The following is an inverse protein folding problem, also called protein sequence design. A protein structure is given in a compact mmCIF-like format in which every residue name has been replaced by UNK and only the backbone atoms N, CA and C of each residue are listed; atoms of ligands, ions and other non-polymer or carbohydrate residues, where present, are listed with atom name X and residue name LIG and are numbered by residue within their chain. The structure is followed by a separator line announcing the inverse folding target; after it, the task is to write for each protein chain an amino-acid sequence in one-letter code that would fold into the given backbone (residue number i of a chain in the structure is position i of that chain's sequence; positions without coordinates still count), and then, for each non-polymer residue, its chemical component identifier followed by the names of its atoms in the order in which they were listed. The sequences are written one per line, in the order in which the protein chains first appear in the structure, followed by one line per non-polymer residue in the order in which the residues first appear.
data_IF_565072756931
#
_entry.id   IF_565072756931
#
_cell.length_a   1.000
_cell.length_b   1.000
_cell.length_c   1.000
_cell.angle_alpha   90.00
_cell.angle_beta   90.00
_cell.angle_gamma   90.00
#
_symmetry.space_group_name_H-M   'P 1'
#
loop_
_entity.id
_entity.type
_entity.pdbx_description
1 polymer ?
#
# COMPACT_ATOMS: atom_id res chain seq x y z
N UNK A 1 -44.53 -19.90 -33.38
CA UNK A 1 -42.97 -20.79 -33.84
C UNK A 1 -42.45 -20.23 -35.25
N UNK A 2 -40.98 -19.94 -34.64
CA UNK A 2 -40.17 -19.43 -35.71
C UNK A 2 -38.80 -19.51 -34.95
N UNK A 3 -38.26 -20.01 -35.38
CA UNK A 3 -36.29 -20.80 -35.33
C UNK A 3 -35.64 -19.54 -35.40
N UNK A 4 -34.30 -19.28 -34.34
CA UNK A 4 -33.08 -18.26 -34.91
C UNK A 4 -32.45 -18.70 -35.79
N UNK A 5 -31.85 -17.76 -36.29
CA UNK A 5 -30.97 -17.56 -37.25
C UNK A 5 -29.28 -17.36 -36.91
N UNK A 6 -28.17 -18.14 -36.90
CA UNK A 6 -27.03 -18.23 -36.60
C UNK A 6 -26.66 -17.06 -37.71
N UNK A 7 -25.82 -16.06 -36.56
CA UNK A 7 -24.42 -15.17 -36.92
C UNK A 7 -23.47 -15.32 -36.93
N UNK A 8 -22.79 -16.18 -38.11
CA UNK A 8 -21.55 -16.19 -37.97
C UNK A 8 -20.58 -14.93 -38.07
N UNK A 9 -19.68 -14.86 -37.08
CA UNK A 9 -18.32 -13.21 -36.70
C UNK A 9 -17.38 -14.44 -37.23
N UNK A 10 -16.82 -14.18 -38.54
CA UNK A 10 -15.32 -14.18 -39.05
C UNK A 10 -14.10 -14.57 -38.43
N UNK A 11 -13.53 -15.52 -37.54
CA UNK A 11 -12.43 -15.22 -37.12
C UNK A 11 -11.32 -14.69 -38.02
N UNK A 12 -11.23 -13.17 -38.29
CA UNK A 12 -9.75 -12.75 -39.09
C UNK A 12 -8.53 -13.19 -38.15
N UNK A 13 -8.03 -13.86 -38.14
CA UNK A 13 -6.65 -13.88 -38.45
C UNK A 13 -5.70 -12.70 -38.91
N UNK A 14 -5.10 -11.99 -37.94
CA UNK A 14 -4.43 -11.01 -38.18
C UNK A 14 -2.84 -11.34 -37.19
N UNK A 15 -1.72 -11.77 -37.92
CA UNK A 15 -0.25 -12.54 -37.63
C UNK A 15 -0.18 -10.86 -37.31
N UNK A 16 0.76 -10.89 -36.66
CA UNK A 16 2.30 -10.21 -36.08
C UNK A 16 2.84 -9.04 -37.06
N UNK A 17 2.41 -8.21 -36.91
CA UNK A 17 3.93 -7.20 -37.21
C UNK A 17 4.33 -6.51 -35.53
N UNK A 18 5.91 -7.17 -34.94
CA UNK A 18 6.36 -6.89 -33.65
C UNK A 18 7.37 -5.95 -33.95
N UNK A 19 7.18 -4.67 -33.09
CA UNK A 19 8.58 -4.49 -31.87
C UNK A 19 8.18 -3.75 -30.98
N UNK A 20 8.04 -3.43 -29.79
CA UNK A 20 8.91 -2.71 -29.16
C UNK A 20 7.09 -1.99 -28.33
N UNK A 21 7.00 -2.53 -26.93
CA UNK A 21 7.20 -2.07 -25.69
C UNK A 21 7.15 -2.98 -25.29
N UNK A 22 7.93 -2.40 -23.78
CA UNK A 22 8.71 -3.83 -22.44
C UNK A 22 7.11 -3.85 -21.15
N UNK A 23 6.96 -4.86 -21.19
CA UNK A 23 6.53 -5.20 -19.48
C UNK A 23 4.94 -4.57 -19.07
N UNK A 24 3.68 -5.36 -20.00
CA UNK A 24 2.84 -5.50 -19.60
C UNK A 24 2.41 -7.15 -18.54
N UNK A 25 2.68 -6.48 -17.37
CA UNK A 25 2.26 -7.21 -16.54
C UNK A 25 0.64 -7.41 -16.10
N UNK A 26 0.17 -8.54 -16.15
CA UNK A 26 -1.33 -9.20 -16.77
C UNK A 26 -2.29 -8.28 -15.31
N UNK A 27 -3.50 -8.66 -16.50
CA UNK A 27 -4.45 -7.74 -15.67
C UNK A 27 -4.85 -8.16 -13.97
N UNK A 28 -4.88 -7.42 -13.37
CA UNK A 28 -6.04 -7.16 -11.99
C UNK A 28 -6.80 -5.83 -12.17
N UNK A 29 -8.00 -5.78 -12.29
CA UNK A 29 -8.42 -4.78 -12.10
C UNK A 29 -8.42 -3.30 -11.28
N UNK A 30 -8.15 -4.22 -10.14
CA UNK A 30 -7.90 -3.15 -8.86
C UNK A 30 -6.41 -2.48 -8.46
N UNK A 31 -5.36 -3.46 -9.37
CA UNK A 31 -3.77 -3.00 -9.66
C UNK A 31 -3.58 -1.53 -10.16
N UNK A 32 -4.55 -0.99 -11.03
CA UNK A 32 -3.64 0.60 -11.66
C UNK A 32 -3.67 1.80 -11.21
N UNK A 33 -4.59 1.81 -10.52
CA UNK A 33 -4.62 3.14 -9.75
C UNK A 33 -3.49 2.92 -8.82
N UNK A 34 -2.84 1.68 -7.51
CA UNK A 34 -2.09 1.60 -6.94
C UNK A 34 -0.21 1.61 -7.67
N UNK A 35 -0.58 1.36 -8.89
CA UNK A 35 1.15 1.14 -9.94
C UNK A 35 0.91 3.02 -10.15
N UNK A 36 0.06 3.56 -10.77
CA UNK A 36 0.03 4.75 -10.79
C UNK A 36 0.46 5.91 -9.66
N UNK A 37 -0.30 5.67 -8.69
CA UNK A 37 -0.07 6.54 -7.41
C UNK A 37 1.36 6.11 -6.87
N UNK A 38 1.98 4.88 -6.95
CA UNK A 38 3.50 4.63 -6.93
C UNK A 38 4.73 5.11 -7.73
N UNK A 39 4.09 5.13 -8.97
CA UNK A 39 4.84 5.92 -10.31
C UNK A 39 5.05 7.56 -9.92
N UNK A 40 4.03 8.35 -9.66
CA UNK A 40 3.34 9.08 -9.15
C UNK A 40 4.39 9.35 -7.63
N UNK A 41 4.45 8.38 -7.07
CA UNK A 41 5.33 8.98 -5.50
C UNK A 41 7.22 8.66 -6.00
N UNK A 42 7.25 7.52 -7.00
CA UNK A 42 8.39 7.81 -7.64
C UNK A 42 9.55 8.50 -8.00
N UNK A 43 8.75 9.42 -8.99
CA UNK A 43 8.76 10.57 -9.73
C UNK A 43 8.97 12.04 -8.66
N UNK A 44 7.78 11.72 -7.96
CA UNK A 44 7.62 12.90 -6.61
C UNK A 44 8.92 12.90 -5.99
N UNK A 45 9.38 11.46 -5.29
CA UNK A 45 10.69 11.93 -4.81
C UNK A 45 11.85 11.81 -5.30
N UNK A 46 11.49 12.24 -6.76
CA UNK A 46 12.68 12.83 -7.64
C UNK A 46 13.88 11.87 -7.34
N UNK A 47 13.92 10.66 -8.19
CA UNK A 47 15.32 10.13 -8.39
C UNK A 47 15.92 9.75 -7.12
N UNK A 48 15.38 8.24 -6.35
CA UNK A 48 16.30 7.36 -6.08
C UNK A 48 17.60 7.04 -7.29
N UNK A 49 17.48 7.46 -8.31
CA UNK A 49 18.74 7.15 -9.56
C UNK A 49 19.29 8.96 -9.57
N UNK A 50 19.22 9.35 -8.65
CA UNK A 50 20.29 10.49 -8.83
C UNK A 50 21.73 9.74 -8.86
N UNK A 51 22.36 9.45 -9.88
CA UNK A 51 23.61 8.93 -10.05
C UNK A 51 25.03 9.79 -9.87
N UNK A 52 25.76 9.58 -9.60
CA UNK A 52 27.31 10.48 -9.08
C UNK A 52 26.91 11.08 -11.02
N UNK A 53 26.83 10.20 -12.09
CA UNK A 53 27.44 11.03 -13.59
C UNK A 53 26.21 12.34 -13.46
N UNK A 54 24.73 11.94 -12.91
CA UNK A 54 23.81 13.16 -13.28
C UNK A 54 24.03 14.17 -12.26
N UNK A 55 24.79 13.55 -11.10
CA UNK A 55 24.75 14.77 -10.43
C UNK A 55 26.35 16.18 -10.53
N UNK A 56 27.14 15.43 -11.02
CA UNK A 56 28.08 15.72 -11.73
C UNK A 56 27.98 16.80 -12.80
N UNK A 57 27.20 16.08 -13.99
CA UNK A 57 26.82 17.21 -14.97
C UNK A 57 25.78 18.33 -14.54
N UNK A 58 24.98 18.00 -13.45
CA UNK A 58 24.06 19.05 -13.28
C UNK A 58 24.85 20.11 -12.55
N UNK A 59 25.95 20.21 -11.88
CA UNK A 59 26.71 20.67 -11.46
C UNK A 59 27.85 21.46 -12.11
N UNK A 60 28.14 20.47 -13.20
CA UNK A 60 28.93 21.03 -13.81
C UNK A 60 28.34 22.04 -14.96
N UNK A 61 27.10 21.99 -15.19
CA UNK A 61 26.50 22.72 -15.99
C UNK A 61 25.89 24.17 -14.63
N UNK A 62 26.01 24.30 -13.80
CA UNK A 62 26.19 25.34 -12.33
C UNK A 62 27.28 25.67 -12.46
N UNK A 63 28.68 25.06 -12.99
CA UNK A 63 30.01 25.79 -12.76
C UNK A 63 29.99 26.68 -14.07
N UNK A 64 29.46 25.92 -15.03
CA UNK A 64 29.54 26.97 -16.26
C UNK A 64 29.09 28.48 -16.42
N UNK A 65 27.79 28.20 -15.69
CA UNK A 65 26.72 29.29 -15.52
C UNK A 65 27.49 30.31 -14.37
N UNK A 66 28.55 30.10 -13.76
CA UNK A 66 29.16 30.61 -12.78
C UNK A 66 28.51 30.99 -11.89
N UNK A 67 27.00 29.77 -11.42
CA UNK A 67 26.59 29.95 -10.39
C UNK A 67 27.37 29.43 -9.16
N UNK A 68 28.27 28.07 -9.41
CA UNK A 68 29.33 27.81 -8.50
C UNK A 68 30.37 27.54 -8.93
N UNK A 69 31.40 27.47 -7.83
CA UNK A 69 32.78 27.13 -8.24
C UNK A 69 32.87 25.82 -8.79
N UNK A 70 33.92 25.18 -9.57
CA UNK A 70 34.37 24.21 -9.43
C UNK A 70 34.82 23.06 -8.14
N UNK A 71 35.39 23.74 -7.05
CA UNK A 71 35.92 23.25 -6.29
C UNK A 71 34.80 22.78 -5.27
N UNK A 72 33.81 23.73 -5.11
CA UNK A 72 32.67 23.64 -4.52
C UNK A 72 31.66 22.57 -4.84
N UNK A 73 31.71 22.58 -6.09
CA UNK A 73 31.07 21.19 -6.67
C UNK A 73 31.11 20.08 -6.22
N UNK A 74 32.54 19.65 -6.32
CA UNK A 74 33.34 18.37 -6.16
C UNK A 74 33.41 18.13 -4.37
N UNK A 75 33.37 19.21 -4.01
CA UNK A 75 33.19 19.24 -2.46
C UNK A 75 31.85 18.40 -2.10
N UNK A 76 30.58 19.34 -2.81
CA UNK A 76 29.38 18.94 -2.60
C UNK A 76 29.03 17.20 -3.23
N UNK A 77 29.76 16.66 -3.96
CA UNK A 77 29.61 15.47 -4.23
C UNK A 77 30.22 14.38 -3.32
N UNK A 78 31.64 15.43 -3.07
CA UNK A 78 32.35 14.60 -1.80
C UNK A 78 31.90 14.21 -0.41
N UNK A 79 30.82 15.11 0.03
CA UNK A 79 30.05 15.38 1.05
C UNK A 79 28.64 15.01 1.12
N UNK A 80 28.10 15.01 -0.01
CA UNK A 80 26.77 13.69 -0.12
C UNK A 80 27.05 12.67 -0.14
N UNK A 81 28.10 12.22 -0.26
CA UNK A 81 28.34 10.49 -0.62
C UNK A 81 29.54 9.76 0.63
N UNK A 82 29.81 11.05 0.84
CA UNK A 82 30.60 11.01 2.98
C UNK A 82 29.48 10.98 3.31
N UNK A 83 28.56 11.35 3.75
CA UNK A 83 27.12 11.45 4.77
C UNK A 83 26.41 10.45 4.38
N UNK A 84 26.03 9.62 2.79
CA UNK A 84 25.65 9.01 2.36
C UNK A 84 26.31 7.90 2.80
N UNK A 85 27.66 7.06 3.09
CA UNK A 85 28.05 6.47 3.18
C UNK A 85 28.18 6.25 4.77
N UNK A 86 28.55 7.48 5.85
CA UNK A 86 28.24 7.45 6.81
C UNK A 86 26.43 6.63 7.47
N UNK A 87 25.94 7.89 6.39
CA UNK A 87 24.52 7.42 6.94
C UNK A 87 23.75 5.52 6.79
N UNK A 88 24.62 5.40 5.78
CA UNK A 88 24.43 3.76 5.41
C UNK A 88 25.36 2.76 6.44
N UNK A 89 26.49 3.26 6.72
CA UNK A 89 27.16 2.78 7.76
C UNK A 89 26.68 3.26 9.67
N UNK A 90 25.67 2.84 10.19
CA UNK A 90 25.14 2.66 11.32
C UNK A 90 24.67 1.09 11.40
N UNK A 91 25.19 0.19 12.38
CA UNK A 91 24.34 -1.00 13.09
C UNK A 91 22.64 -0.54 12.48
N UNK A 92 22.31 -1.90 12.29
CA UNK A 92 21.29 -1.44 11.81
C UNK A 92 19.66 -1.14 12.54
N UNK A 93 20.10 -1.33 13.97
CA UNK A 93 19.34 -0.82 15.05
C UNK A 93 18.96 0.76 15.35
N UNK A 94 19.69 1.11 14.73
CA UNK A 94 19.82 2.77 15.02
C UNK A 94 18.86 3.51 13.70
N UNK A 95 18.86 2.64 12.34
CA UNK A 95 18.13 3.42 11.14
C UNK A 95 16.99 2.69 11.60
N UNK A 96 16.44 1.15 11.77
CA UNK A 96 15.25 0.89 12.19
C UNK A 96 14.47 1.92 13.33
N UNK A 97 14.68 2.73 14.46
CA UNK A 97 14.39 3.19 15.50
C UNK A 97 13.87 4.80 14.61
N UNK A 98 14.61 5.11 13.84
CA UNK A 98 14.20 6.05 13.22
C UNK A 98 13.36 6.23 12.39
N UNK A 99 13.73 5.06 11.27
CA UNK A 99 12.14 4.67 10.11
C UNK A 99 11.21 4.69 11.13
N UNK A 100 10.82 3.46 11.99
CA UNK A 100 9.49 3.65 13.31
C UNK A 100 9.60 4.84 13.66
N UNK A 101 9.82 5.66 14.00
CA UNK A 101 9.26 6.85 14.39
C UNK A 101 8.96 7.38 13.75
N UNK A 102 9.20 7.62 12.02
CA UNK A 102 8.65 8.55 10.84
C UNK A 102 7.93 7.63 10.78
N UNK A 103 7.85 6.37 10.59
CA UNK A 103 6.73 5.60 10.08
C UNK A 103 5.07 5.83 11.04
N UNK A 104 5.38 6.03 12.31
CA UNK A 104 4.48 5.90 12.87
C UNK A 104 3.60 7.48 12.85
N UNK A 105 4.50 8.83 12.63
CA UNK A 105 4.32 10.02 12.41
C UNK A 105 3.32 10.24 11.01
N UNK A 106 3.56 9.09 10.09
CA UNK A 106 3.10 9.07 8.73
C UNK A 106 1.84 8.35 8.94
N UNK A 107 1.80 7.14 9.36
CA UNK A 107 0.64 6.43 9.83
C UNK A 107 -0.42 7.26 10.57
N UNK A 108 0.18 8.08 11.22
CA UNK A 108 -1.14 8.62 12.55
C UNK A 108 -1.44 10.12 11.68
N UNK A 109 -0.48 10.66 10.69
CA UNK A 109 -1.04 11.63 9.69
C UNK A 109 -2.53 11.01 8.67
N UNK A 110 -1.75 9.69 8.14
CA UNK A 110 -2.74 9.15 7.22
C UNK A 110 -4.29 8.56 7.85
N UNK A 111 -4.34 8.10 9.11
CA UNK A 111 -5.12 7.60 9.84
C UNK A 111 -6.02 9.42 10.07
N UNK A 112 -5.61 10.10 10.13
CA UNK A 112 -6.29 11.16 10.40
C UNK A 112 -7.03 11.92 9.39
N UNK A 113 -6.32 11.83 8.62
CA UNK A 113 -6.75 12.35 7.08
C UNK A 113 -7.78 11.18 6.49
N UNK A 114 -7.59 9.72 6.78
CA UNK A 114 -8.90 8.92 6.18
C UNK A 114 -10.28 8.71 7.15
N UNK A 115 -9.79 9.16 8.09
CA UNK A 115 -11.11 9.32 9.02
C UNK A 115 -11.72 10.79 8.81
N UNK A 116 -10.97 11.74 8.38
CA UNK A 116 -11.47 13.20 7.91
C UNK A 116 -12.27 12.58 6.59
N UNK A 117 -11.94 12.09 5.60
CA UNK A 117 -12.43 11.89 4.38
C UNK A 117 -13.90 10.51 4.58
N UNK A 118 -13.80 9.98 6.03
CA UNK A 118 -15.21 8.83 6.12
C UNK A 118 -14.58 7.61 5.98
N UNK A 119 -13.15 7.49 5.53
CA UNK A 119 -12.91 6.12 5.21
C UNK A 119 -12.35 5.13 6.36
N UNK A 120 -12.72 4.11 6.62
CA UNK A 120 -12.55 3.71 7.84
C UNK A 120 -10.78 2.74 7.66
N UNK A 121 -10.09 2.53 8.26
CA UNK A 121 -8.50 2.23 8.30
C UNK A 121 -9.23 0.22 8.40
N UNK A 122 -8.33 -0.51 8.03
CA UNK A 122 -8.68 -2.16 7.95
C UNK A 122 -8.55 -2.28 9.61
N UNK A 123 -7.61 -1.77 10.61
CA UNK A 123 -7.33 -1.78 11.85
C UNK A 123 -9.25 -2.07 12.57
N UNK A 124 -9.71 -0.66 12.13
CA UNK A 124 -10.76 -0.39 12.53
C UNK A 124 -12.06 -1.53 12.61
N UNK A 125 -11.97 -1.70 11.18
CA UNK A 125 -12.92 -3.12 10.59
C UNK A 125 -12.62 -4.45 11.33
N UNK A 126 -11.07 -4.40 11.47
CA UNK A 126 -10.82 -5.74 12.24
C UNK A 126 -11.28 -5.91 14.04
N UNK A 127 -10.99 -5.09 14.64
CA UNK A 127 -11.28 -4.13 15.74
C UNK A 127 -13.06 -4.56 16.13
N UNK A 128 -14.17 -3.83 15.14
CA UNK A 128 -15.38 -3.73 15.10
C UNK A 128 -16.04 -5.53 14.64
N UNK A 129 -14.75 -6.25 13.72
CA UNK A 129 -15.64 -7.68 13.42
C UNK A 129 -15.08 -8.59 14.73
N UNK A 130 -14.03 -7.95 15.40
CA UNK A 130 -14.22 -8.99 17.06
C UNK A 130 -15.24 -8.43 18.01
N UNK A 131 -15.77 -7.10 18.15
CA UNK A 131 -16.86 -6.75 18.70
C UNK A 131 -18.16 -7.34 18.65
N UNK A 132 -18.40 -7.55 17.47
CA UNK A 132 -19.23 -8.09 16.95
C UNK A 132 -19.79 -9.84 17.03
N UNK A 133 -18.48 -10.22 16.95
CA UNK A 133 -18.17 -11.53 17.72
C UNK A 133 -18.60 -12.29 18.28
N UNK A 134 -18.09 -11.08 19.56
CA UNK A 134 -18.06 -11.57 20.88
C UNK A 134 -19.44 -11.15 21.46
N UNK A 135 -20.36 -9.84 20.69
CA UNK A 135 -21.77 -9.41 20.90
C UNK A 135 -23.10 -10.69 20.36
N UNK A 136 -22.52 -11.80 19.20
CA UNK A 136 -22.78 -12.56 18.78
C UNK A 136 -23.15 -13.61 19.37
N UNK A 137 -21.89 -13.77 20.37
CA UNK A 137 -21.66 -14.97 21.11
C UNK A 137 -22.36 -15.24 22.81
N UNK A 138 -22.07 -13.52 23.07
CA UNK A 138 -23.47 -13.54 24.00
C UNK A 138 -25.15 -13.01 24.03
N UNK A 139 -25.44 -12.89 22.45
CA UNK A 139 -26.66 -12.70 22.20
C UNK A 139 -27.27 -14.56 22.02
N UNK A 140 -26.37 -15.38 21.79
CA UNK A 140 -26.49 -16.82 21.79
C UNK A 140 -26.76 -17.37 22.65
N UNK A 141 -25.75 -17.34 24.17
CA UNK A 141 -25.63 -17.65 25.16
C UNK A 141 -26.80 -16.85 25.91
N UNK A 142 -27.08 -15.90 25.67
CA UNK A 142 -28.60 -15.05 26.53
C UNK A 142 -29.94 -15.89 26.00
N UNK A 143 -29.90 -15.80 24.69
CA UNK A 143 -30.95 -17.02 23.99
C UNK A 143 -31.24 -18.29 24.39
N UNK A 144 -29.75 -18.96 24.59
CA UNK A 144 -29.94 -20.25 25.18
C UNK A 144 -29.88 -20.68 26.75
N UNK A 145 -29.73 -19.66 27.27
CA UNK A 145 -30.15 -19.28 28.75
C UNK A 145 -32.03 -19.07 28.71
N UNK A 146 -32.26 -18.43 28.22
CA UNK A 146 -33.74 -18.22 27.75
C UNK A 146 -34.88 -18.98 27.46
N UNK A 147 -33.62 -19.88 26.36
CA UNK A 147 -34.66 -21.00 25.94
C UNK A 147 -34.44 -22.68 26.91
N UNK A 148 -34.14 -22.30 28.03
CA UNK A 148 -34.24 -23.65 28.69
C UNK A 148 -35.33 -23.72 29.21
N UNK A 149 -36.18 -25.15 28.35
CA UNK A 149 -38.07 -25.84 29.12
C UNK A 149 -37.44 -25.90 30.39
N UNK A 150 -38.50 -25.39 30.95
CA UNK A 150 -39.09 -25.44 32.94
C UNK A 150 -39.19 -27.04 32.73
N UNK A 151 -38.35 -27.75 33.79
CA UNK A 151 -38.20 -28.35 34.19
C UNK A 151 -39.53 -29.17 34.73
N UNK A 152 -40.23 -30.38 33.97
CA UNK A 152 -41.79 -30.74 34.43
C UNK A 152 -41.24 -31.57 36.09
N UNK A 153 -43.27 -30.68 36.55
CA UNK A 153 -43.04 -30.58 38.35
C UNK A 153 -43.25 -32.45 37.96
N UNK A 154 -42.58 -33.19 38.53
CA UNK A 154 -42.80 -34.46 38.87
C UNK A 154 -44.05 -34.79 39.65
N UNK A 155 -45.28 -34.90 39.85
CA UNK A 155 -46.24 -35.41 40.17
C UNK A 155 -45.88 -36.71 41.23
N UNK A 156 -45.06 -36.83 42.22
CA UNK A 156 -45.05 -37.89 42.96
C UNK A 156 -46.43 -38.31 43.97
N UNK A 157 -46.94 -39.43 42.90
CA UNK A 157 -48.09 -40.08 43.74
C UNK A 157 -47.51 -40.65 45.52
N UNK A 158 -48.00 -40.88 46.51
CA UNK A 158 -48.10 -41.41 47.55
C UNK A 158 -48.59 -40.80 48.79
N UNK A 159 -49.72 -40.25 49.42
CA UNK A 159 -50.07 -41.61 49.52
C UNK A 159 -51.94 -41.31 50.37
#
# INVERSE_FOLDING_TARGET
MTKPEEIEVNVRQLDEEQATSANGTESNPVTPLFDVVRRMILAGFGAFALTRDEAEQFLNRLVERGEIAQKDAQQLIDETLAKFRQASVPPTSQVESNVNNLSHQVETGLEQMLNRMNIPSKRDIDELSAKIAQLAARVEELRRAGDTPAAKPQVKGEK
#
